data_IF_008192610263
#
_entry.id   IF_008192610263
#
_cell.length_a   1.000
_cell.length_b   1.000
_cell.length_c   1.000
_cell.angle_alpha   90.00
_cell.angle_beta   90.00
_cell.angle_gamma   90.00
#
_symmetry.space_group_name_H-M   'P 1'
#
loop_
_entity.id
_entity.type
_entity.pdbx_description
1 polymer ?
#
# COMPACT_ATOMS: atom_id res chain seq x y z
N UNK A 1 -18.83 -2.31 -15.05
CA UNK A 1 -18.13 -2.80 -13.87
C UNK A 1 -16.62 -3.53 -14.47
N UNK A 2 -15.25 -3.42 -14.25
CA UNK A 2 -14.15 -3.45 -15.06
C UNK A 2 -13.51 -4.80 -14.52
N UNK A 3 -12.86 -5.72 -15.20
CA UNK A 3 -12.15 -7.04 -14.78
C UNK A 3 -11.70 -6.68 -13.11
N UNK A 4 -10.85 -5.73 -13.04
CA UNK A 4 -10.08 -5.42 -11.66
C UNK A 4 -11.30 -5.34 -10.60
N UNK A 5 -12.40 -4.61 -10.81
CA UNK A 5 -13.39 -5.04 -9.74
C UNK A 5 -13.65 -6.33 -9.67
N UNK A 6 -14.08 -7.09 -10.04
CA UNK A 6 -14.45 -8.27 -9.98
C UNK A 6 -13.32 -9.17 -9.14
N UNK A 7 -12.17 -8.76 -9.57
CA UNK A 7 -10.69 -9.39 -8.81
C UNK A 7 -10.71 -8.77 -7.63
N UNK A 8 -11.04 -7.50 -7.42
CA UNK A 8 -10.97 -6.84 -6.13
C UNK A 8 -12.04 -7.28 -5.16
N UNK A 9 -13.30 -7.77 -5.76
CA UNK A 9 -14.11 -8.11 -4.74
C UNK A 9 -13.85 -9.34 -4.12
N UNK A 10 -13.50 -10.25 -4.29
CA UNK A 10 -12.46 -11.44 -3.33
C UNK A 10 -12.00 -10.72 -2.29
N UNK A 11 -11.54 -9.79 -2.46
CA UNK A 11 -11.03 -9.23 -1.31
C UNK A 11 -12.08 -7.92 -0.38
N UNK A 12 -13.22 -7.96 -0.76
CA UNK A 12 -14.14 -6.94 -0.69
C UNK A 12 -14.42 -6.30 0.83
N UNK A 13 -14.22 -7.85 1.65
CA UNK A 13 -14.31 -7.35 3.39
C UNK A 13 -13.24 -7.22 4.06
N UNK A 14 -12.31 -7.47 3.19
CA UNK A 14 -11.01 -6.60 4.10
C UNK A 14 -10.90 -5.05 3.66
N UNK A 15 -11.35 -4.53 2.32
CA UNK A 15 -10.99 -3.86 1.47
C UNK A 15 -12.23 -2.90 2.55
N UNK A 16 -13.59 -3.02 2.47
CA UNK A 16 -14.68 -2.24 3.45
C UNK A 16 -14.50 -2.12 4.62
N UNK A 17 -13.67 -3.08 5.28
CA UNK A 17 -13.49 -2.60 6.49
C UNK A 17 -12.94 -1.54 7.10
N UNK A 18 -13.38 -0.67 7.66
CA UNK A 18 -13.24 0.72 7.94
C UNK A 18 -12.14 0.79 8.71
N UNK A 19 -11.13 -0.25 9.31
CA UNK A 19 -10.48 -0.24 10.59
C UNK A 19 -9.35 -0.65 9.45
N UNK A 20 -9.19 -1.50 8.44
CA UNK A 20 -7.83 -2.06 7.79
C UNK A 20 -7.42 -0.96 6.84
N UNK A 21 -6.33 -0.68 7.38
CA UNK A 21 -5.12 0.44 6.71
C UNK A 21 -4.74 0.07 5.50
N UNK A 22 -3.81 -1.10 5.11
CA UNK A 22 -3.44 -2.20 4.62
C UNK A 22 -3.62 -3.55 4.41
N UNK A 23 -3.59 -4.69 3.46
CA UNK A 23 -3.92 -5.82 2.78
C UNK A 23 -2.93 -6.09 2.36
N UNK A 24 -2.03 -7.48 2.78
CA UNK A 24 -1.12 -7.86 1.89
C UNK A 24 -1.54 -9.38 1.13
N UNK A 25 -1.39 -9.63 0.33
CA UNK A 25 -1.45 -11.05 -0.08
C UNK A 25 -0.09 -11.63 -0.19
N UNK A 26 0.27 -12.89 0.50
CA UNK A 26 1.58 -13.22 0.97
C UNK A 26 1.80 -14.78 -0.64
N UNK A 27 2.67 -15.08 -0.71
CA UNK A 27 3.59 -15.91 -1.80
C UNK A 27 2.25 -16.98 -2.04
N UNK A 28 2.00 -17.77 -1.46
CA UNK A 28 1.41 -18.98 -0.89
C UNK A 28 -0.22 -18.66 -0.75
N UNK A 29 -0.71 -17.32 -1.54
CA UNK A 29 -1.94 -16.43 -1.11
C UNK A 29 -2.34 -16.65 0.07
N UNK A 30 -2.26 -16.78 0.82
CA UNK A 30 -2.57 -16.04 2.70
C UNK A 30 -2.90 -14.48 2.56
N UNK A 31 -3.99 -14.05 3.22
CA UNK A 31 -4.34 -12.61 3.02
C UNK A 31 -3.87 -11.80 4.65
N UNK A 32 -3.06 -11.19 4.34
CA UNK A 32 -2.69 -10.37 5.91
C UNK A 32 -3.42 -9.17 5.97
N UNK A 33 -3.98 -8.67 7.02
CA UNK A 33 -4.19 -6.86 6.81
C UNK A 33 -3.65 -6.23 8.52
N UNK A 34 -3.03 -4.58 7.83
CA UNK A 34 -3.02 -4.19 9.27
C UNK A 34 -4.39 -3.27 9.82
N UNK A 35 -4.29 -3.24 10.94
CA UNK A 35 -5.72 -2.43 11.53
C UNK A 35 -5.19 -0.77 12.17
N UNK A 36 -5.30 -0.37 12.01
CA UNK A 36 -5.48 0.78 13.01
C UNK A 36 -5.47 0.53 14.49
N UNK A 37 -4.14 0.75 14.84
CA UNK A 37 -3.92 1.52 16.14
C UNK A 37 -3.16 -0.25 16.39
N UNK A 38 -3.13 -1.10 15.24
CA UNK A 38 -1.84 -2.36 15.51
C UNK A 38 -0.55 -1.96 14.96
N UNK A 39 0.62 -2.93 15.80
CA UNK A 39 1.82 -2.65 15.22
C UNK A 39 2.15 -3.78 14.14
N UNK A 40 1.26 -4.91 14.53
CA UNK A 40 1.71 -5.67 13.39
C UNK A 40 0.71 -6.23 12.46
N UNK A 41 0.95 -6.38 11.06
CA UNK A 41 0.16 -7.26 10.38
C UNK A 41 -0.73 -8.51 10.97
N UNK A 42 -1.98 -8.82 11.09
CA UNK A 42 -2.55 -10.00 11.26
C UNK A 42 -3.32 -10.73 10.18
N UNK A 43 -3.53 -11.81 10.44
CA UNK A 43 -4.27 -12.78 9.25
C UNK A 43 -5.88 -12.32 9.20
N UNK A 44 -6.20 -11.96 8.01
CA UNK A 44 -7.31 -11.23 7.84
C UNK A 44 -8.92 -12.08 7.77
N UNK A 45 -8.83 -13.48 7.95
CA UNK A 45 -9.89 -14.16 8.47
C UNK A 45 -10.65 -14.71 6.67
N UNK A 46 -10.12 -14.05 5.62
CA UNK A 46 -10.79 -14.47 4.56
C UNK A 46 -9.74 -15.86 4.19
N UNK A 47 -9.60 -16.06 2.95
CA UNK A 47 -9.38 -17.17 2.11
C UNK A 47 -8.44 -17.20 1.77
N UNK A 48 -7.13 -18.10 1.99
CA UNK A 48 -6.16 -18.10 0.77
C UNK A 48 -6.95 -17.70 -0.85
N UNK A 49 -6.33 -17.54 -1.47
CA UNK A 49 -6.28 -17.13 -3.16
C UNK A 49 -5.48 -17.95 -4.01
N UNK A 50 -5.95 -18.53 -4.67
CA UNK A 50 -4.84 -19.84 -5.63
C UNK A 50 -3.56 -19.11 -5.94
N UNK A 51 -2.39 -19.52 -6.46
CA UNK A 51 -1.67 -19.06 -7.25
C UNK A 51 -1.80 -17.94 -8.09
N UNK A 52 -3.18 -18.81 -9.37
CA UNK A 52 -3.28 -18.32 -10.59
C UNK A 52 -3.95 -16.74 -9.84
N UNK A 53 -4.61 -16.84 -9.08
CA UNK A 53 -5.87 -15.90 -8.74
C UNK A 53 -5.26 -14.73 -8.13
N UNK A 54 -3.99 -14.98 -7.35
CA UNK A 54 -3.35 -13.84 -7.21
C UNK A 54 -2.63 -13.03 -8.27
N UNK A 55 -1.72 -14.31 -9.07
CA UNK A 55 -1.38 -13.22 -10.83
C UNK A 55 -2.02 -12.62 -11.53
N UNK A 56 -3.43 -13.16 -11.72
CA UNK A 56 -4.80 -12.52 -12.72
C UNK A 56 -5.01 -11.38 -12.13
N UNK A 57 -5.09 -11.24 -10.51
CA UNK A 57 -5.00 -9.98 -10.00
C UNK A 57 -3.58 -8.85 -9.86
N UNK A 58 -2.55 -9.43 -10.24
CA UNK A 58 -1.27 -8.53 -10.04
C UNK A 58 -1.35 -7.83 -11.80
N UNK A 59 -2.01 -9.11 -12.88
CA UNK A 59 -1.85 -8.55 -14.21
C UNK A 59 -2.81 -7.53 -14.47
N UNK A 60 -3.86 -7.25 -13.70
CA UNK A 60 -4.82 -6.79 -13.61
C UNK A 60 -4.59 -5.41 -12.92
N UNK A 61 -4.17 -5.49 -11.57
CA UNK A 61 -3.97 -4.10 -11.43
C UNK A 61 -2.58 -3.41 -12.48
N UNK A 62 -1.62 -4.43 -13.01
CA UNK A 62 -0.83 -4.02 -14.02
C UNK A 62 -1.48 -2.99 -15.82
N UNK A 63 -2.36 -3.69 -15.73
CA UNK A 63 -2.76 -3.66 -16.96
C UNK A 63 -3.87 -2.25 -16.82
N UNK A 64 -4.43 -1.93 -15.49
CA UNK A 64 -5.34 -0.78 -15.22
C UNK A 64 -4.46 0.62 -15.11
N UNK A 65 -2.85 0.07 -15.60
CA UNK A 65 -2.17 1.72 -15.50
C UNK A 65 -1.14 1.63 -16.57
N UNK A 66 -1.54 0.70 -17.50
CA UNK A 66 -0.59 0.79 -18.86
C UNK A 66 0.83 -0.20 -18.76
N UNK A 67 0.58 -0.48 -17.14
CA UNK A 67 1.94 -1.57 -17.24
C UNK A 67 2.24 -2.76 -17.30
N UNK A 68 3.11 -3.34 -17.73
CA UNK A 68 3.07 -4.91 -17.91
C UNK A 68 3.29 -5.50 -16.45
N UNK A 69 3.25 -6.94 -16.43
CA UNK A 69 4.03 -7.67 -15.38
C UNK A 69 4.04 -8.86 -15.69
N UNK A 70 5.38 -8.73 -16.05
CA UNK A 70 6.48 -10.32 -16.38
C UNK A 70 7.43 -11.08 -15.35
N UNK A 71 8.02 -11.59 -16.00
CA UNK A 71 9.26 -12.14 -15.55
C UNK A 71 10.27 -10.92 -15.60
N UNK A 72 10.45 -10.18 -16.69
CA UNK A 72 11.20 -8.91 -16.59
C UNK A 72 11.14 -8.02 -16.46
N UNK A 73 10.14 -7.34 -15.88
CA UNK A 73 8.86 -6.46 -15.31
C UNK A 73 8.28 -7.14 -14.08
N UNK A 74 8.94 -7.60 -13.21
CA UNK A 74 8.38 -7.94 -11.95
C UNK A 74 8.03 -6.96 -10.93
N UNK A 75 8.02 -5.91 -10.90
CA UNK A 75 7.61 -4.60 -10.19
C UNK A 75 6.52 -3.80 -10.45
N UNK A 76 5.69 -3.95 -10.20
CA UNK A 76 4.36 -2.83 -10.45
C UNK A 76 4.27 -2.17 -9.11
N UNK A 77 4.20 -0.63 -9.72
CA UNK A 77 3.03 0.31 -8.59
C UNK A 77 2.29 1.02 -9.20
N UNK A 78 0.76 0.79 -8.87
CA UNK A 78 0.04 1.34 -9.44
C UNK A 78 -1.15 2.52 -7.92
N UNK A 79 -1.83 2.86 -9.01
CA UNK A 79 -3.29 3.56 -7.98
C UNK A 79 -4.24 3.28 -9.06
N UNK A 80 -4.95 2.30 -8.04
CA UNK A 80 -6.55 2.53 -8.82
C UNK A 80 -7.64 2.38 -7.63
N UNK A 81 -8.77 2.80 -8.23
CA UNK A 81 -10.18 2.90 -7.62
C UNK A 81 -10.76 1.99 -7.54
N UNK A 82 -11.23 1.53 -6.57
CA UNK A 82 -12.29 0.61 -5.90
C UNK A 82 -13.52 1.10 -5.28
N UNK A 83 -14.78 1.10 -5.94
CA UNK A 83 -15.56 1.99 -5.37
C UNK A 83 -15.68 3.44 -4.82
N UNK A 84 -15.67 3.20 -3.40
CA UNK A 84 -15.39 5.10 -3.54
C UNK A 84 -13.90 5.05 -2.23
N UNK A 85 -12.99 4.19 -2.70
CA UNK A 85 -11.81 3.57 -2.10
C UNK A 85 -10.98 3.99 -3.38
N UNK A 86 -9.47 4.66 -3.11
CA UNK A 86 -8.47 4.68 -3.69
C UNK A 86 -7.31 3.82 -3.10
N UNK A 87 -6.72 2.70 -4.17
CA UNK A 87 -6.18 1.91 -3.81
C UNK A 87 -4.87 2.02 -3.85
N UNK A 88 -3.43 2.11 -3.03
CA UNK A 88 -1.99 2.26 -3.67
C UNK A 88 -1.56 0.89 -3.66
N UNK A 89 -1.73 0.60 -5.27
CA UNK A 89 -1.01 -1.03 -4.97
C UNK A 89 0.48 -1.48 -5.67
N UNK A 90 1.08 -2.37 -4.78
CA UNK A 90 2.39 -2.36 -4.70
C UNK A 90 2.36 -4.41 -5.49
N UNK A 91 2.75 -4.69 -6.77
CA UNK A 91 2.81 -5.68 -7.04
C UNK A 91 4.58 -6.66 -7.22
N UNK A 92 5.21 -7.14 -6.30
CA UNK A 92 6.34 -7.94 -6.80
C UNK A 92 6.04 -9.55 -7.61
N UNK A 93 6.76 -9.29 -8.18
CA UNK A 93 6.04 -11.19 -8.87
C UNK A 93 7.74 -11.67 -8.68
N UNK A 94 8.00 -13.03 -9.21
CA UNK A 94 9.37 -13.53 -10.13
C UNK A 94 10.14 -12.93 -10.95
N UNK A 95 11.36 -13.05 -10.89
CA UNK A 95 12.37 -13.36 -9.90
C UNK A 95 13.08 -12.61 -8.24
N UNK A 96 12.26 -11.29 -8.60
CA UNK A 96 12.39 -10.59 -7.37
C UNK A 96 11.76 -11.13 -5.99
N UNK A 97 10.43 -12.22 -6.00
CA UNK A 97 10.48 -12.73 -4.98
C UNK A 97 10.78 -13.80 -5.54
N UNK A 98 11.31 -15.10 -4.19
CA UNK A 98 11.44 -16.37 -5.05
C UNK A 98 10.92 -16.98 -5.68
N UNK A 99 9.71 -17.30 -5.38
CA UNK A 99 8.67 -17.97 -6.03
C UNK A 99 7.18 -17.15 -5.61
N UNK A 100 6.05 -16.90 -6.75
CA UNK A 100 4.98 -16.52 -6.70
C UNK A 100 4.83 -15.19 -6.60
N UNK A 101 3.36 -14.86 -6.25
CA UNK A 101 3.35 -13.01 -6.34
C UNK A 101 3.23 -12.63 -5.21
N UNK A 102 3.98 -11.59 -4.62
CA UNK A 102 3.19 -10.91 -3.60
C UNK A 102 2.45 -9.65 -4.08
N UNK A 103 1.23 -8.99 -3.32
CA UNK A 103 0.58 -8.01 -3.23
C UNK A 103 0.61 -7.24 -2.08
N UNK A 104 0.94 -5.76 -1.93
CA UNK A 104 0.91 -5.24 -1.36
C UNK A 104 -0.61 -4.21 -1.43
N UNK A 105 -1.31 -3.45 -0.96
CA UNK A 105 -2.67 -2.76 -1.39
C UNK A 105 -3.07 -1.79 -0.06
N UNK A 106 -2.43 -0.73 -0.06
CA UNK A 106 -3.06 0.07 1.00
C UNK A 106 -4.00 1.24 0.84
N UNK A 107 -4.64 1.17 1.54
CA UNK A 107 -6.54 1.73 1.57
C UNK A 107 -6.37 3.69 1.56
N UNK A 108 -6.87 4.30 1.16
CA UNK A 108 -7.27 5.39 1.06
C UNK A 108 -9.06 5.80 1.23
N UNK A 109 -9.57 6.32 2.01
CA UNK A 109 -11.14 6.52 2.13
C UNK A 109 -11.31 8.02 1.90
N UNK A 110 -11.96 8.66 0.75
CA UNK A 110 -12.22 9.92 0.22
C UNK A 110 -13.54 9.90 1.29
N UNK A 111 -13.37 9.90 2.49
CA UNK A 111 -14.55 10.42 3.14
C UNK A 111 -15.00 11.77 3.71
N UNK A 112 -15.75 12.73 3.32
CA UNK A 112 -15.10 14.05 4.18
C UNK A 112 -14.55 14.28 5.31
N UNK A 113 -15.05 13.53 5.95
CA UNK A 113 -14.18 13.45 7.42
C UNK A 113 -12.47 12.73 7.67
N UNK A 114 -13.03 11.89 6.74
CA UNK A 114 -11.06 11.44 6.18
C UNK A 114 -10.28 12.71 5.53
N UNK A 115 -11.01 13.30 4.73
CA UNK A 115 -10.52 14.76 4.16
C UNK A 115 -9.74 15.17 4.70
N UNK A 116 -10.56 15.55 5.95
CA UNK A 116 -10.66 16.86 6.84
C UNK A 116 -9.31 15.73 8.01
N UNK A 117 -8.90 14.81 8.23
CA UNK A 117 -8.03 14.28 8.56
C UNK A 117 -6.97 13.93 8.12
N UNK A 118 -7.14 13.52 6.77
CA UNK A 118 -5.57 13.76 5.83
C UNK A 118 -5.18 15.16 5.89
N UNK A 119 -6.11 16.13 5.71
CA UNK A 119 -5.29 17.68 5.85
C UNK A 119 -4.75 17.69 6.98
N UNK A 120 -5.69 18.14 8.55
CA UNK A 120 -4.69 17.80 9.46
C UNK A 120 -3.17 17.36 9.48
N UNK A 121 -2.85 15.94 9.34
CA UNK A 121 -2.37 14.81 9.33
C UNK A 121 -1.00 15.19 8.95
N UNK A 122 -1.43 15.50 7.24
CA UNK A 122 -0.77 16.35 6.25
C UNK A 122 0.13 17.35 6.51
N UNK A 123 -0.63 18.63 7.54
CA UNK A 123 -0.36 19.95 8.26
C UNK A 123 0.83 19.73 9.49
N UNK A 124 0.53 18.36 10.10
CA UNK A 124 1.05 18.01 11.16
C UNK A 124 2.63 17.37 10.76
N UNK A 125 2.59 16.56 9.89
CA UNK A 125 3.79 15.36 9.14
C UNK A 125 4.64 16.92 8.34
N UNK A 126 3.67 18.32 7.72
CA UNK A 126 4.94 19.15 7.38
C UNK A 126 5.40 20.49 8.25
N UNK A 127 4.56 20.37 9.94
CA UNK A 127 5.41 21.18 10.87
C UNK A 127 6.42 19.72 11.30
N UNK A 128 6.08 18.94 11.41
CA UNK A 128 7.21 17.64 12.18
C UNK A 128 8.56 17.82 10.92
N UNK A 129 8.19 18.26 9.51
CA UNK A 129 9.68 18.37 8.60
C UNK A 129 10.66 19.57 8.72
N UNK A 130 10.02 20.43 9.09
CA UNK A 130 10.16 22.02 9.31
C UNK A 130 11.07 22.24 10.47
N UNK A 131 9.95 21.56 11.71
CA UNK A 131 10.84 21.39 12.55
C UNK A 131 12.61 20.43 13.02
N UNK A 132 12.59 18.90 11.90
CA UNK A 132 13.57 18.27 12.04
C UNK A 132 14.67 18.78 11.03
N UNK A 133 13.78 19.67 9.91
CA UNK A 133 15.15 20.53 9.19
C UNK A 133 16.20 21.51 9.80
N UNK A 134 14.86 22.25 10.89
CA UNK A 134 15.35 23.33 12.40
C UNK A 134 16.70 22.56 12.83
N UNK A 135 16.31 21.40 13.40
CA UNK A 135 17.08 20.78 14.41
C UNK A 135 18.32 20.34 13.62
N UNK A 136 18.31 19.48 12.02
CA UNK A 136 19.47 19.51 11.24
C UNK A 136 20.51 20.65 11.16
N UNK A 137 19.59 21.67 10.79
CA UNK A 137 20.31 22.96 10.66
C UNK A 137 21.64 23.54 11.88
N UNK A 138 20.63 23.36 12.82
CA UNK A 138 21.46 23.85 14.47
C UNK A 138 22.56 22.60 14.64
N UNK A 139 22.07 21.31 14.37
CA UNK A 139 23.66 20.18 14.89
C UNK A 139 24.41 20.51 13.45
N UNK A 140 24.57 20.78 11.93
CA UNK A 140 25.17 21.29 10.87
C UNK A 140 26.18 22.33 11.60
N UNK A 141 25.35 23.24 11.84
CA UNK A 141 25.93 24.60 12.53
C UNK A 141 26.60 24.66 13.77
N UNK A 142 26.50 23.50 14.57
CA UNK A 142 27.33 22.91 16.22
C UNK A 142 28.32 21.98 15.29
N UNK A 143 28.35 21.46 14.59
CA UNK A 143 29.69 20.28 13.87
C UNK A 143 30.87 21.49 13.17
N UNK A 144 30.71 22.95 12.52
CA UNK A 144 30.82 23.06 11.51
C UNK A 144 31.63 24.31 13.14
N UNK A 145 31.32 24.73 14.08
CA UNK A 145 32.10 25.25 14.82
C UNK A 145 33.10 24.44 15.65
N UNK A 146 32.93 22.77 15.73
CA UNK A 146 33.84 22.05 16.24
C UNK A 146 34.85 22.17 15.45
N UNK A 147 34.51 21.79 14.12
CA UNK A 147 35.38 21.91 12.89
C UNK A 147 36.40 23.25 12.57
N UNK A 148 36.55 24.05 13.04
CA UNK A 148 36.63 25.62 13.20
C UNK A 148 37.78 25.91 14.38
#
# INVERSE_FOLDING_TARGET
MSYLDTYLGQLDAGLSDPAVMELAINADGSIWVERAGQIHMTPSGLPALPARAVRDLASQIANSTSNTFTETAPLVSAAVAYRELMLRCQVVGSPAVASGTVIGIRIFRSRQGDMRRAARTFHFLRGQESSLEEERRAMVADISRWLA
#
